data_IF_644574405264
#
_entry.id   IF_644574405264
#
_cell.length_a   1.000
_cell.length_b   1.000
_cell.length_c   1.000
_cell.angle_alpha   90.00
_cell.angle_beta   90.00
_cell.angle_gamma   90.00
#
_symmetry.space_group_name_H-M   'P 1'
#
loop_
_entity.id
_entity.type
_entity.pdbx_description
1 polymer ?
#
# COMPACT_ATOMS: atom_id res chain seq x y z
N UNK A 1 16.42 28.83 -52.88
CA UNK A 1 17.14 27.99 -51.47
C UNK A 1 15.90 28.75 -50.69
N UNK A 2 15.34 28.66 -50.21
CA UNK A 2 13.89 28.94 -49.02
C UNK A 2 14.40 28.91 -47.44
N UNK A 3 14.28 30.16 -47.21
CA UNK A 3 14.40 30.79 -45.35
C UNK A 3 12.98 30.51 -44.78
N UNK A 4 13.07 29.34 -44.10
CA UNK A 4 11.72 29.22 -43.02
C UNK A 4 12.06 29.74 -41.75
N UNK A 5 11.02 31.36 -41.77
CA UNK A 5 11.29 31.85 -40.55
C UNK A 5 10.09 31.23 -39.71
N UNK A 6 10.61 31.69 -38.31
CA UNK A 6 9.27 30.87 -37.34
C UNK A 6 9.32 32.04 -36.03
N UNK A 7 8.30 32.40 -36.01
CA UNK A 7 7.32 33.20 -35.55
C UNK A 7 7.01 32.63 -33.89
N UNK A 8 7.71 33.01 -33.38
CA UNK A 8 7.15 32.66 -31.55
C UNK A 8 6.22 33.25 -31.27
N UNK A 9 4.79 32.96 -30.67
CA UNK A 9 3.70 34.36 -29.91
C UNK A 9 4.02 34.15 -28.82
N UNK A 10 4.23 35.09 -28.25
CA UNK A 10 4.05 35.11 -26.21
C UNK A 10 3.03 35.38 -25.69
N UNK A 11 2.50 34.22 -25.36
CA UNK A 11 1.55 34.57 -25.02
C UNK A 11 1.78 34.87 -23.23
N UNK A 12 0.86 36.59 -22.78
CA UNK A 12 0.95 37.36 -21.54
C UNK A 12 -0.22 36.76 -21.09
N UNK A 13 0.46 36.16 -19.50
CA UNK A 13 -0.90 36.01 -18.85
C UNK A 13 -1.02 36.86 -17.57
N UNK A 14 -2.38 38.19 -17.48
CA UNK A 14 -2.49 38.66 -16.23
C UNK A 14 -2.28 38.14 -14.81
N UNK A 15 -1.53 39.39 -13.83
CA UNK A 15 -1.60 38.76 -12.68
C UNK A 15 -3.25 38.53 -12.00
N UNK A 16 -3.36 38.01 -11.23
CA UNK A 16 -4.60 37.89 -10.65
C UNK A 16 -4.34 38.59 -9.15
N UNK A 17 -5.87 39.47 -8.72
CA UNK A 17 -5.49 40.32 -7.55
C UNK A 17 -5.83 39.80 -6.26
N UNK A 18 -5.02 40.12 -5.22
CA UNK A 18 -5.07 39.27 -4.07
C UNK A 18 -6.27 39.86 -3.06
N UNK A 19 -7.25 38.64 -2.92
CA UNK A 19 -7.88 38.84 -1.72
C UNK A 19 -7.78 38.43 -0.98
N UNK A 20 -8.02 39.30 0.44
CA UNK A 20 -7.31 39.55 1.60
C UNK A 20 -8.67 38.76 2.56
N UNK A 21 -8.47 37.60 2.65
CA UNK A 21 -9.87 37.09 3.77
C UNK A 21 -9.38 37.03 5.56
N UNK A 22 -9.64 37.83 6.27
CA UNK A 22 -9.77 37.89 7.65
C UNK A 22 -9.50 36.17 8.12
N UNK A 23 -8.01 36.33 8.19
CA UNK A 23 -8.73 34.77 9.44
C UNK A 23 -9.40 35.15 10.62
N UNK A 24 -10.11 34.39 10.46
CA UNK A 24 -11.10 34.25 12.32
C UNK A 24 -10.46 33.04 13.09
N UNK A 25 -9.98 33.06 13.90
CA UNK A 25 -9.32 32.42 14.53
C UNK A 25 -10.20 31.39 15.60
N UNK A 26 -10.16 30.25 14.96
CA UNK A 26 -11.57 29.60 15.63
C UNK A 26 -10.28 28.53 16.89
N UNK A 27 -10.15 28.49 17.92
CA UNK A 27 -9.44 28.02 18.78
C UNK A 27 -10.25 26.64 18.50
N UNK A 28 -8.95 25.68 17.69
CA UNK A 28 -8.97 24.30 17.55
C UNK A 28 -8.77 23.70 18.30
N UNK A 29 -9.79 23.43 19.62
CA UNK A 29 -9.26 21.94 20.51
C UNK A 29 -8.90 20.53 19.15
N UNK A 30 -7.88 20.02 20.14
CA UNK A 30 -7.53 19.17 19.18
C UNK A 30 -7.91 17.64 19.26
N UNK A 31 -9.18 17.97 18.47
CA UNK A 31 -9.98 16.80 18.00
C UNK A 31 -8.87 15.63 17.44
N UNK A 32 -8.88 14.46 18.40
CA UNK A 32 -7.78 13.31 17.86
C UNK A 32 -8.30 13.15 16.27
N UNK A 33 -6.96 12.93 15.21
CA UNK A 33 -7.29 12.81 13.93
C UNK A 33 -8.13 11.48 13.42
N UNK A 34 -8.42 10.60 14.62
CA UNK A 34 -9.04 9.75 14.56
C UNK A 34 -10.75 9.71 14.44
N UNK A 35 -11.34 10.80 15.36
CA UNK A 35 -12.33 11.30 15.76
C UNK A 35 -13.38 11.52 14.32
N UNK A 36 -12.39 11.43 13.49
CA UNK A 36 -13.69 12.26 11.80
C UNK A 36 -13.51 11.06 11.18
N UNK A 37 -13.41 9.66 11.45
CA UNK A 37 -13.52 8.69 10.39
C UNK A 37 -14.09 7.35 11.05
N UNK A 38 -14.77 6.86 10.57
CA UNK A 38 -15.90 5.84 10.57
C UNK A 38 -15.01 4.81 11.31
N UNK A 39 -15.50 4.43 12.41
CA UNK A 39 -14.59 3.07 13.01
C UNK A 39 -15.06 1.69 12.19
N UNK A 40 -13.65 0.94 12.24
CA UNK A 40 -13.42 -0.25 11.39
C UNK A 40 -13.49 0.66 9.58
N UNK A 41 -12.89 2.06 9.35
CA UNK A 41 -12.71 2.34 8.21
C UNK A 41 -11.27 1.90 8.02
N UNK A 42 -10.58 2.30 6.78
CA UNK A 42 -9.19 1.96 6.88
C UNK A 42 -8.75 3.33 6.10
N UNK A 43 -7.98 4.14 6.38
CA UNK A 43 -7.22 5.42 5.98
C UNK A 43 -5.84 5.17 5.16
N UNK A 44 -5.74 5.57 4.51
CA UNK A 44 -4.57 5.64 3.29
C UNK A 44 -4.30 7.25 3.63
N UNK A 45 -1.89 6.97 3.75
CA UNK A 45 -1.31 8.03 3.89
C UNK A 45 -1.63 8.88 2.26
N UNK A 46 -0.46 9.66 2.49
CA UNK A 46 0.08 10.27 1.09
C UNK A 46 1.23 9.67 0.80
N UNK A 47 1.88 9.31 -0.54
CA UNK A 47 2.34 8.33 -0.92
C UNK A 47 3.84 9.17 0.26
N UNK A 48 5.27 7.71 0.72
CA UNK A 48 5.92 8.44 1.47
C UNK A 48 6.86 9.33 0.45
N UNK A 49 7.56 10.09 0.31
CA UNK A 49 8.75 10.97 -0.60
C UNK A 49 9.77 10.11 -0.92
N UNK A 50 10.32 9.28 0.28
CA UNK A 50 11.25 8.25 -0.54
C UNK A 50 11.21 6.78 -0.45
N UNK A 51 10.04 6.34 -0.03
CA UNK A 51 10.17 4.52 -0.57
C UNK A 51 8.60 4.76 -1.05
N UNK A 52 7.75 5.93 -1.46
CA UNK A 52 6.56 5.95 -2.26
C UNK A 52 5.69 4.59 -1.67
N UNK A 53 5.56 4.03 -0.64
CA UNK A 53 4.53 3.28 -0.15
C UNK A 53 3.19 4.06 0.55
N UNK A 54 2.19 4.02 0.74
CA UNK A 54 1.41 4.45 1.56
C UNK A 54 0.81 3.67 2.42
N UNK A 55 0.91 4.50 3.65
CA UNK A 55 0.79 3.74 5.26
C UNK A 55 -0.64 3.28 5.16
N UNK A 56 -1.15 2.40 5.67
CA UNK A 56 -2.75 2.64 6.11
C UNK A 56 -2.97 2.55 7.89
N UNK A 57 -3.77 2.70 8.41
CA UNK A 57 -4.19 2.99 9.51
C UNK A 57 -5.50 2.37 9.55
N UNK A 58 -6.05 1.62 9.99
CA UNK A 58 -7.62 1.10 10.21
C UNK A 58 -8.18 1.69 11.81
N UNK A 59 -8.68 1.98 11.68
CA UNK A 59 -9.40 2.86 12.66
C UNK A 59 -10.04 1.51 13.36
N UNK A 60 -9.83 1.55 14.65
CA UNK A 60 -10.17 0.37 15.57
C UNK A 60 -11.86 0.71 15.86
N UNK A 61 -13.02 -0.46 15.74
CA UNK A 61 -13.79 -0.04 16.03
C UNK A 61 -14.71 -0.28 17.59
N UNK A 62 -15.36 0.35 18.78
CA UNK A 62 -15.43 0.80 19.60
C UNK A 62 -15.58 -0.26 20.89
N UNK A 63 -15.75 -1.69 20.31
CA UNK A 63 -15.64 -2.54 21.19
C UNK A 63 -14.77 -4.11 20.21
N UNK A 64 -13.73 -3.10 19.72
CA UNK A 64 -12.58 -3.98 19.16
C UNK A 64 -11.94 -5.57 19.94
N UNK A 65 -12.21 -6.12 19.38
CA UNK A 65 -11.56 -7.85 20.13
C UNK A 65 -10.38 -8.11 20.47
N UNK A 66 -10.11 -8.60 21.58
CA UNK A 66 -8.45 -9.37 20.96
C UNK A 66 -7.67 -9.28 19.96
N UNK A 67 -8.75 -10.65 19.16
CA UNK A 67 -8.27 -11.22 17.95
C UNK A 67 -8.18 -10.07 16.94
N UNK A 68 -8.89 -9.16 16.84
CA UNK A 68 -9.19 -8.03 15.58
C UNK A 68 -7.85 -7.26 16.16
N UNK A 69 -7.42 -6.67 17.49
CA UNK A 69 -6.73 -5.86 17.53
C UNK A 69 -5.28 -6.55 16.99
N UNK A 70 -5.01 -7.41 17.41
CA UNK A 70 -3.92 -8.80 16.81
C UNK A 70 -3.87 -8.30 15.39
N UNK A 71 -5.14 -8.92 14.99
CA UNK A 71 -4.88 -8.96 13.07
C UNK A 71 -4.85 -7.19 12.64
N UNK A 72 -5.43 -6.89 13.54
CA UNK A 72 -4.92 -5.36 12.49
C UNK A 72 -3.60 -4.76 12.88
N UNK A 73 -3.15 -4.43 14.09
CA UNK A 73 -1.61 -4.63 14.47
C UNK A 73 -0.67 -5.34 13.58
N UNK A 74 -1.06 -6.51 12.89
CA UNK A 74 -0.17 -7.59 12.75
C UNK A 74 -0.22 -6.73 11.23
N UNK A 75 -1.10 -6.51 11.01
CA UNK A 75 -1.15 -5.52 9.20
C UNK A 75 -0.68 -4.64 9.07
N UNK A 76 -0.64 -3.42 10.22
CA UNK A 76 0.01 -2.36 10.49
C UNK A 76 1.79 -2.59 10.34
N UNK A 77 2.25 -3.54 11.32
CA UNK A 77 3.32 -3.96 11.02
C UNK A 77 3.95 -4.68 9.87
N UNK A 78 3.25 -5.56 9.16
CA UNK A 78 3.51 -5.86 7.90
C UNK A 78 3.95 -4.42 6.78
N UNK A 79 2.77 -3.71 6.66
CA UNK A 79 3.06 -2.57 6.04
C UNK A 79 4.29 -1.47 6.43
N UNK A 80 4.38 -1.31 7.61
CA UNK A 80 5.64 -0.81 7.89
C UNK A 80 7.39 -1.15 7.63
N UNK A 81 6.83 -3.01 7.74
CA UNK A 81 8.43 -3.52 7.68
C UNK A 81 8.49 -3.33 5.44
N UNK A 82 7.30 -3.13 5.16
CA UNK A 82 7.25 -2.88 3.63
C UNK A 82 7.89 -1.48 3.62
N UNK A 83 7.22 -0.20 3.90
CA UNK A 83 7.91 1.24 3.99
C UNK A 83 9.25 1.01 4.48
N UNK A 84 10.03 0.42 5.70
CA UNK A 84 11.37 0.40 6.22
C UNK A 84 12.44 -0.24 4.79
N UNK A 85 11.94 -1.29 4.63
CA UNK A 85 12.85 -1.91 3.39
C UNK A 85 12.98 -1.07 2.30
N UNK A 86 11.68 -1.05 1.78
CA UNK A 86 11.75 0.13 0.45
C UNK A 86 12.58 1.68 0.68
N UNK A 87 12.01 2.07 1.88
CA UNK A 87 12.85 3.80 2.26
C UNK A 87 14.40 3.25 1.74
N UNK A 88 14.95 2.12 2.73
CA UNK A 88 16.14 1.86 2.84
C UNK A 88 16.65 1.67 1.57
N UNK A 89 16.31 0.98 0.61
CA UNK A 89 16.77 0.24 -0.56
C UNK A 89 16.68 1.66 -1.77
N UNK A 90 15.74 2.17 -1.27
CA UNK A 90 15.59 3.47 -2.23
C UNK A 90 16.87 4.61 -2.21
N UNK A 91 16.94 4.96 -0.72
CA UNK A 91 18.15 5.89 -0.44
C UNK A 91 20.05 5.01 -0.69
N UNK A 92 19.40 3.58 -0.58
CA UNK A 92 21.00 2.99 -0.99
C UNK A 92 21.21 3.01 -2.44
N UNK A 93 20.16 2.60 -3.29
CA UNK A 93 20.15 2.87 -4.76
C UNK A 93 20.55 4.39 -5.35
N UNK A 94 19.86 5.58 -4.56
CA UNK A 94 20.74 6.66 -4.56
C UNK A 94 21.94 7.24 -4.16
N UNK A 95 22.34 6.56 -3.46
CA UNK A 95 23.44 6.73 -2.98
C UNK A 95 24.73 5.70 -4.49
N UNK A 96 24.27 5.03 -4.60
CA UNK A 96 25.03 4.16 -5.31
C UNK A 96 25.59 4.71 -6.85
N UNK A 97 23.29 5.22 -7.51
CA UNK A 97 23.85 5.83 -8.35
C UNK A 97 24.82 7.01 -9.05
N UNK A 98 24.85 8.12 -7.64
CA UNK A 98 25.77 9.11 -7.58
C UNK A 98 26.77 8.67 -7.65
N UNK A 99 27.28 7.86 -6.87
CA UNK A 99 28.84 7.05 -7.04
C UNK A 99 28.69 6.57 -8.51
N UNK A 100 28.41 6.35 -9.05
CA UNK A 100 28.53 5.52 -10.62
C UNK A 100 28.70 6.92 -11.39
N UNK A 101 27.72 7.69 -11.18
CA UNK A 101 28.14 9.05 -11.78
C UNK A 101 28.86 9.64 -11.70
N UNK A 102 29.66 10.27 -10.43
CA UNK A 102 30.96 10.30 -10.19
C UNK A 102 32.34 10.08 -10.50
N UNK A 103 31.61 8.55 -10.84
CA UNK A 103 32.90 7.69 -11.45
C UNK A 103 33.16 8.09 -12.40
N UNK A 104 31.79 8.09 -13.67
CA UNK A 104 31.96 8.15 -15.48
C UNK A 104 32.62 9.40 -14.94
N UNK A 105 31.99 10.29 -14.95
CA UNK A 105 32.04 11.64 -14.99
C UNK A 105 33.83 11.76 -14.50
N UNK A 106 34.56 11.40 -13.84
CA UNK A 106 35.90 11.14 -13.18
C UNK A 106 36.89 10.72 -14.61
N UNK A 107 36.16 9.85 -14.91
CA UNK A 107 36.94 8.85 -16.38
C UNK A 107 36.73 9.56 -17.54
N UNK A 108 35.80 10.11 -17.93
CA UNK A 108 35.15 10.35 -19.43
C UNK A 108 35.20 12.05 -19.50
N UNK A 109 34.80 12.55 -18.35
CA UNK A 109 34.82 14.14 -18.07
C UNK A 109 33.31 14.46 -18.94
N UNK A 110 32.38 13.18 -19.00
CA UNK A 110 30.85 13.25 -19.90
C UNK A 110 30.26 12.61 -18.36
N UNK A 111 28.58 12.86 -18.86
CA UNK A 111 27.56 12.24 -18.07
C UNK A 111 27.57 10.60 -18.91
N UNK A 112 26.87 10.01 -18.07
CA UNK A 112 26.86 8.88 -18.41
C UNK A 112 25.78 8.15 -19.59
N UNK A 113 25.88 7.58 -20.27
CA UNK A 113 25.38 7.42 -21.73
C UNK A 113 24.56 6.39 -21.17
N UNK A 114 23.24 5.64 -22.10
CA UNK A 114 22.44 4.51 -21.78
C UNK A 114 23.29 3.32 -21.46
N UNK A 115 24.60 2.76 -21.96
CA UNK A 115 25.31 1.80 -22.13
C UNK A 115 25.74 2.16 -20.46
N UNK A 116 26.00 2.78 -19.80
CA UNK A 116 26.40 2.76 -19.09
C UNK A 116 25.27 2.66 -17.87
N UNK A 117 24.60 2.96 -18.37
CA UNK A 117 23.66 3.16 -17.07
C UNK A 117 22.84 1.66 -16.99
N UNK A 118 22.96 0.72 -17.94
CA UNK A 118 22.47 -0.62 -18.66
C UNK A 118 23.33 -1.33 -17.93
N UNK A 119 24.88 -1.49 -17.62
CA UNK A 119 25.59 -2.04 -16.65
C UNK A 119 25.60 -1.59 -15.38
N UNK A 120 25.41 -0.06 -14.68
CA UNK A 120 25.33 0.08 -13.64
C UNK A 120 24.14 -0.71 -12.99
N UNK A 121 22.85 -0.50 -13.62
CA UNK A 121 21.61 -1.51 -13.08
C UNK A 121 21.62 -3.30 -13.11
N UNK A 122 22.38 -3.72 -14.12
CA UNK A 122 22.59 -4.94 -13.84
C UNK A 122 23.72 -5.16 -12.32
N UNK A 123 24.55 -4.38 -12.53
CA UNK A 123 25.57 -4.89 -11.65
C UNK A 123 25.17 -4.42 -9.90
N UNK A 124 23.94 -3.56 -10.26
CA UNK A 124 23.40 -3.13 -8.91
C UNK A 124 22.41 -3.76 -8.54
N UNK A 125 21.81 -4.65 -9.75
CA UNK A 125 20.94 -5.88 -9.07
C UNK A 125 21.70 -6.60 -8.19
N UNK A 126 22.55 -7.57 -9.48
CA UNK A 126 23.75 -8.15 -9.30
C UNK A 126 24.20 -8.55 -7.71
N UNK A 127 24.51 -7.25 -6.72
CA UNK A 127 25.27 -7.34 -5.68
C UNK A 127 24.03 -6.97 -4.46
N UNK A 128 23.07 -6.42 -4.83
CA UNK A 128 21.88 -6.50 -4.32
C UNK A 128 20.76 -7.22 -4.24
N UNK A 129 20.97 -8.65 -5.11
CA UNK A 129 20.16 -9.61 -5.01
C UNK A 129 19.80 -10.08 -3.52
N UNK A 130 20.77 -10.73 -2.44
CA UNK A 130 20.82 -11.56 -1.19
C UNK A 130 19.93 -10.71 -0.48
N UNK A 131 20.19 -9.76 -0.56
CA UNK A 131 18.90 -8.26 0.36
C UNK A 131 17.43 -8.68 0.19
N UNK A 132 17.46 -8.53 -1.09
CA UNK A 132 16.18 -8.83 -2.26
C UNK A 132 15.31 -10.19 -1.85
N UNK A 133 15.81 -11.43 -2.19
CA UNK A 133 15.79 -12.72 -1.50
C UNK A 133 15.36 -12.80 -0.28
N UNK A 134 16.52 -12.42 0.75
CA UNK A 134 15.73 -12.08 2.24
C UNK A 134 14.83 -11.19 2.34
N UNK A 135 14.23 -10.08 1.75
CA UNK A 135 13.34 -9.79 1.99
C UNK A 135 11.82 -10.52 1.46
N UNK A 136 11.67 -10.69 -0.25
CA UNK A 136 10.97 -11.48 -0.50
C UNK A 136 10.44 -12.55 0.66
N UNK A 137 11.88 -13.67 1.22
CA UNK A 137 11.54 -15.03 1.84
C UNK A 137 10.70 -14.00 3.22
N UNK A 138 11.01 -13.26 3.72
CA UNK A 138 10.07 -12.53 5.22
C UNK A 138 9.02 -11.93 4.65
N UNK A 139 8.55 -11.62 3.39
CA UNK A 139 7.53 -10.95 2.49
C UNK A 139 6.21 -12.30 2.97
N UNK A 140 7.04 -13.61 2.65
CA UNK A 140 6.01 -14.97 2.20
C UNK A 140 5.99 -15.12 3.44
N UNK A 141 6.83 -15.63 4.73
CA UNK A 141 6.84 -15.70 6.03
C UNK A 141 5.67 -14.86 6.68
N UNK A 142 5.80 -13.56 6.53
CA UNK A 142 5.06 -12.66 6.93
C UNK A 142 3.37 -12.84 6.61
N UNK A 143 3.20 -13.16 5.38
CA UNK A 143 2.12 -13.47 4.44
C UNK A 143 1.06 -14.85 5.53
N UNK A 144 1.80 -15.45 5.17
CA UNK A 144 1.37 -16.97 6.06
C UNK A 144 1.64 -17.19 7.65
N UNK A 145 1.97 -16.07 8.45
CA UNK A 145 2.18 -16.32 9.87
C UNK A 145 0.49 -14.69 9.81
N UNK A 146 0.00 -14.17 8.96
CA UNK A 146 -0.69 -13.23 9.13
C UNK A 146 -1.95 -14.29 8.74
N UNK A 147 -1.93 -15.77 8.22
CA UNK A 147 -3.47 -16.21 7.74
C UNK A 147 -4.12 -16.28 8.85
N UNK A 148 -3.69 -17.04 9.80
CA UNK A 148 -4.16 -17.44 11.99
C UNK A 148 -5.01 -16.51 11.92
N UNK A 149 -4.52 -15.14 12.56
CA UNK A 149 -4.55 -13.93 12.92
C UNK A 149 -5.88 -13.29 11.83
N UNK A 150 -5.50 -13.24 11.12
CA UNK A 150 -6.75 -12.60 9.68
C UNK A 150 -8.04 -13.31 9.95
N UNK A 151 -7.55 -14.61 10.08
CA UNK A 151 -8.86 -15.76 10.55
C UNK A 151 -9.80 -15.70 12.08
N UNK A 152 -9.03 -15.31 12.53
CA UNK A 152 -9.42 -15.13 13.79
C UNK A 152 -10.23 -14.11 14.37
N UNK A 153 -9.44 -12.78 13.57
CA UNK A 153 -10.02 -11.42 13.51
C UNK A 153 -11.03 -11.20 12.64
N UNK A 154 -11.47 -12.22 12.01
CA UNK A 154 -12.57 -11.92 10.78
C UNK A 154 -13.46 -13.04 11.45
N UNK A 155 -13.10 -13.99 12.23
CA UNK A 155 -13.79 -14.80 12.83
C UNK A 155 -14.95 -13.61 14.23
N UNK A 156 -14.05 -13.11 14.76
CA UNK A 156 -14.39 -12.10 16.06
C UNK A 156 -15.09 -11.09 15.52
N UNK A 157 -14.81 -10.66 14.51
CA UNK A 157 -15.66 -9.56 13.96
C UNK A 157 -17.34 -10.15 13.26
N UNK A 158 -17.11 -11.67 12.97
CA UNK A 158 -18.40 -12.19 12.64
C UNK A 158 -19.02 -12.13 13.42
N UNK A 159 -18.87 -12.96 14.61
CA UNK A 159 -19.96 -12.72 15.77
C UNK A 159 -20.06 -11.88 16.75
N UNK A 160 -19.32 -10.91 16.63
CA UNK A 160 -19.70 -9.42 17.07
C UNK A 160 -21.00 -8.72 16.30
N UNK A 161 -20.39 -8.55 14.75
CA UNK A 161 -22.13 -8.12 14.00
C UNK A 161 -23.41 -8.99 14.26
N UNK A 162 -23.25 -10.29 14.34
CA UNK A 162 -24.47 -11.07 14.61
C UNK A 162 -24.64 -10.80 16.27
N UNK A 163 -24.05 -10.77 17.07
CA UNK A 163 -24.12 -10.27 18.35
C UNK A 163 -24.99 -9.08 18.31
N UNK A 164 -24.48 -7.55 17.98
CA UNK A 164 -25.10 -6.32 17.97
C UNK A 164 -26.69 -6.54 17.16
N UNK A 165 -26.49 -7.22 15.93
CA UNK A 165 -27.67 -7.89 14.99
C UNK A 165 -28.65 -8.40 15.91
N UNK A 166 -28.15 -9.49 16.83
CA UNK A 166 -29.64 -9.53 17.30
C UNK A 166 -29.95 -8.86 18.25
N UNK A 167 -29.26 -8.41 18.93
CA UNK A 167 -29.65 -7.46 20.24
C UNK A 167 -30.38 -6.01 19.46
N UNK A 168 -30.33 -5.63 18.21
CA UNK A 168 -31.40 -4.60 17.54
C UNK A 168 -32.03 -4.75 17.16
N UNK A 169 -32.52 -6.57 16.79
CA UNK A 169 -33.54 -7.39 16.41
C UNK A 169 -34.50 -8.03 18.04
N UNK A 170 -33.75 -8.27 19.29
CA UNK A 170 -34.45 -7.91 20.13
C UNK A 170 -35.11 -6.65 20.81
N UNK A 171 -34.65 -5.65 20.50
CA UNK A 171 -35.08 -4.38 21.03
C UNK A 171 -36.07 -3.83 19.79
N UNK A 172 -35.92 -3.62 18.70
CA UNK A 172 -37.12 -3.96 17.59
C UNK A 172 -38.55 -4.48 17.81
N UNK A 173 -38.07 -5.83 18.14
CA UNK A 173 -39.54 -6.64 18.84
C UNK A 173 -39.84 -6.00 19.96
N UNK A 174 -39.67 -5.50 21.20
CA UNK A 174 -39.63 -5.39 22.38
C UNK A 174 -40.74 -4.00 22.09
N UNK A 175 -40.05 -3.04 20.85
CA UNK A 175 -40.56 -1.39 20.59
C UNK A 175 -42.18 -2.09 19.88
N UNK A 176 -42.54 -3.07 19.09
CA UNK A 176 -43.96 -2.99 18.78
C UNK A 176 -43.83 -2.69 16.75
N UNK A 177 -42.58 -2.55 16.97
CA UNK A 177 -42.09 -1.90 15.48
C UNK A 177 -42.84 -3.07 13.98
N UNK A 178 -43.55 -2.97 13.57
CA UNK A 178 -44.29 -3.75 12.72
C UNK A 178 -43.15 -3.38 11.24
N UNK A 179 -42.89 -1.93 11.15
CA UNK A 179 -41.87 -1.60 9.92
C UNK A 179 -40.57 -1.67 10.26
N UNK A 180 -40.28 -3.12 9.80
CA UNK A 180 -38.76 -3.27 10.26
C UNK A 180 -38.17 -3.38 8.70
N UNK A 181 -37.03 -2.20 8.24
CA UNK A 181 -37.00 -2.73 6.66
C UNK A 181 -36.31 -3.87 6.00
N UNK A 182 -35.29 -4.58 7.10
CA UNK A 182 -34.68 -5.96 7.34
C UNK A 182 -35.30 -7.27 7.38
N UNK A 183 -36.77 -7.43 7.59
CA UNK A 183 -37.09 -8.60 7.85
C UNK A 183 -37.11 -8.73 6.07
N UNK A 184 -36.83 -7.98 5.17
CA UNK A 184 -36.61 -8.98 3.94
C UNK A 184 -34.64 -9.45 4.15
N UNK A 185 -35.05 -10.78 4.41
CA UNK A 185 -33.29 -11.23 5.12
C UNK A 185 -31.91 -10.84 4.50
N UNK A 186 -30.76 -10.81 5.49
CA UNK A 186 -29.73 -10.92 4.70
C UNK A 186 -29.61 -11.59 3.50
N UNK A 187 -28.72 -10.98 2.37
CA UNK A 187 -28.52 -11.52 1.23
C UNK A 187 -28.11 -12.86 1.40
N UNK A 188 -27.97 -13.67 0.71
CA UNK A 188 -27.46 -15.02 1.20
C UNK A 188 -25.84 -14.77 0.78
N UNK A 189 -25.06 -15.53 1.90
CA UNK A 189 -23.21 -15.43 1.78
C UNK A 189 -23.22 -15.49 0.69
N UNK A 190 -22.49 -14.62 -0.27
CA UNK A 190 -22.16 -15.26 -1.64
C UNK A 190 -20.85 -15.54 -1.07
N UNK A 191 -19.63 -16.86 -0.85
CA UNK A 191 -18.24 -17.15 -0.80
C UNK A 191 -17.60 -16.74 -1.74
N UNK A 192 -18.44 -16.41 -3.26
CA UNK A 192 -17.46 -16.11 -4.70
C UNK A 192 -17.10 -14.87 -4.10
N UNK A 193 -17.96 -13.44 -3.31
CA UNK A 193 -17.26 -11.99 -3.11
C UNK A 193 -16.08 -12.34 -1.75
N UNK A 194 -16.63 -12.99 -0.92
CA UNK A 194 -15.85 -12.72 0.43
C UNK A 194 -14.22 -13.50 -0.12
N UNK A 195 -14.18 -14.20 -0.76
CA UNK A 195 -13.09 -14.89 -1.70
C UNK A 195 -12.62 -14.48 -3.05
N UNK A 196 -13.05 -13.61 -3.41
CA UNK A 196 -12.38 -12.70 -4.62
C UNK A 196 -12.06 -11.38 -3.77
N UNK A 197 -12.29 -10.75 -2.55
CA UNK A 197 -12.12 -9.47 -1.84
C UNK A 197 -10.56 -10.45 -1.30
N UNK A 198 -10.70 -11.41 -0.69
CA UNK A 198 -9.15 -12.31 -0.01
C UNK A 198 -7.98 -12.05 -1.12
N UNK A 199 -8.44 -12.51 -1.96
CA UNK A 199 -7.56 -12.70 -3.06
C UNK A 199 -7.31 -11.13 -4.04
N UNK A 200 -7.71 -10.54 -4.06
CA UNK A 200 -7.85 -8.76 -4.28
C UNK A 200 -6.63 -8.59 -3.26
N UNK A 201 -6.99 -8.94 -2.49
CA UNK A 201 -5.80 -8.22 -1.27
C UNK A 201 -4.47 -8.98 -1.25
N UNK A 202 -4.43 -9.69 -1.74
CA UNK A 202 -3.06 -10.54 -2.00
C UNK A 202 -2.61 -10.26 -3.49
N UNK A 203 -3.25 -9.72 -4.36
CA UNK A 203 -2.70 -9.06 -5.83
C UNK A 203 -2.34 -7.96 -6.09
N UNK A 204 -2.88 -6.94 -4.73
CA UNK A 204 -2.55 -5.38 -5.33
C UNK A 204 -0.66 -5.13 -4.52
N UNK A 205 0.04 -6.20 -4.20
CA UNK A 205 1.40 -6.04 -3.77
C UNK A 205 2.26 -6.08 -5.15
N UNK A 206 1.62 -7.09 -6.46
CA UNK A 206 2.16 -7.28 -7.01
C UNK A 206 2.46 -6.48 -8.62
N UNK A 207 1.32 -6.00 -8.48
CA UNK A 207 0.65 -5.23 -9.57
C UNK A 207 1.45 -3.63 -9.90
N UNK A 208 1.57 -3.06 -8.68
CA UNK A 208 2.24 -1.75 -9.18
C UNK A 208 3.90 -1.50 -9.02
N UNK A 209 4.51 -2.53 -9.55
CA UNK A 209 5.74 -2.80 -9.75
C UNK A 209 5.97 -2.98 -10.96
N UNK A 210 5.12 -3.98 -11.79
CA UNK A 210 5.38 -4.50 -13.45
C UNK A 210 5.52 -3.29 -14.12
N UNK A 211 6.45 -2.50 -14.53
CA UNK A 211 6.46 -2.29 -16.30
C UNK A 211 5.89 -3.17 -17.04
N UNK A 212 5.74 -2.47 -18.26
CA UNK A 212 5.32 -3.63 -19.15
C UNK A 212 6.64 -4.35 -19.93
N UNK A 213 7.89 -4.23 -19.41
CA UNK A 213 8.56 -5.28 -19.58
C UNK A 213 8.69 -6.48 -19.21
N UNK A 214 8.23 -7.58 -20.38
CA UNK A 214 7.92 -9.13 -19.47
C UNK A 214 8.89 -9.57 -18.93
N UNK A 215 10.22 -9.14 -18.59
CA UNK A 215 11.68 -10.11 -18.43
C UNK A 215 11.74 -9.61 -16.78
N UNK A 216 10.61 -9.22 -16.39
CA UNK A 216 10.92 -8.70 -14.67
C UNK A 216 10.31 -10.27 -14.24
N UNK A 217 8.86 -10.33 -14.88
CA UNK A 217 7.87 -11.41 -14.65
C UNK A 217 8.36 -13.02 -14.66
N UNK A 218 9.20 -12.95 -15.58
CA UNK A 218 10.09 -14.35 -15.97
C UNK A 218 11.10 -15.06 -15.14
N UNK A 219 11.48 -13.64 -14.44
CA UNK A 219 12.69 -13.72 -13.23
C UNK A 219 11.64 -14.47 -12.11
N UNK A 220 10.81 -13.63 -11.92
CA UNK A 220 9.72 -13.94 -10.59
C UNK A 220 9.42 -15.06 -10.34
N UNK A 221 8.66 -15.77 -11.87
CA UNK A 221 8.23 -17.01 -11.92
C UNK A 221 9.72 -18.34 -11.62
N UNK A 222 10.48 -17.77 -12.55
CA UNK A 222 11.45 -19.10 -11.68
C UNK A 222 11.72 -19.17 -10.89
N UNK A 223 11.61 -18.01 -9.84
CA UNK A 223 12.26 -17.90 -8.72
C UNK A 223 11.23 -18.57 -7.44
N UNK A 224 10.20 -18.16 -7.82
CA UNK A 224 8.98 -18.95 -7.53
C UNK A 224 9.18 -20.35 -7.29
N UNK A 225 9.47 -20.89 -8.43
CA UNK A 225 9.70 -22.67 -8.82
C UNK A 225 11.03 -22.66 -7.67
N UNK A 226 11.98 -22.02 -8.26
CA UNK A 226 13.37 -23.18 -7.04
C UNK A 226 12.86 -22.70 -5.61
N UNK A 227 12.20 -21.81 -5.04
CA UNK A 227 11.79 -21.75 -3.66
C UNK A 227 10.79 -22.79 -3.51
N UNK A 228 9.78 -23.14 -4.31
CA UNK A 228 8.41 -24.48 -3.72
C UNK A 228 9.58 -25.38 -4.52
N UNK A 229 10.89 -25.67 -4.41
CA UNK A 229 11.64 -27.10 -4.53
C UNK A 229 12.16 -27.17 -3.22
N UNK A 230 12.81 -25.96 -2.74
CA UNK A 230 13.06 -26.25 -1.36
C UNK A 230 12.50 -26.36 -0.28
N UNK A 231 10.89 -26.19 -0.31
CA UNK A 231 9.72 -26.02 0.91
C UNK A 231 9.58 -27.65 0.82
N UNK A 232 9.64 -28.65 -0.33
CA UNK A 232 9.18 -29.77 -0.41
C UNK A 232 10.34 -30.73 0.17
N UNK A 233 11.44 -30.27 0.38
CA UNK A 233 12.89 -31.05 1.09
C UNK A 233 13.24 -30.99 2.41
N UNK A 234 12.32 -30.29 2.64
CA UNK A 234 11.82 -30.15 4.26
C UNK A 234 10.83 -30.34 4.96
#
# INVERSE_FOLDING_TARGET
MQTLRITTTRCKRPLSTHHCTKHRQHSATPSSPDAAHKPGSTITSSPHPISHIHLLKIIPPANESLDERNGRRDRENVMRFHHEFWMHNNLHFGACKQQFEEQVMSQTEATPTPSDWSRFYRAYLESTYDRHADYNAKVWMYAFASLRPAFLAEWARRRRMSADLMSQWLDARKENVQDVPWLRGPPPPSWKRTFNRAFNHLGYGYRAVAGDDGSIQSFFCAHAEKMKKSFVTM
#
